data_IF_161703741129
#
_entry.id   IF_161703741129
#
_cell.length_a   1.000
_cell.length_b   1.000
_cell.length_c   1.000
_cell.angle_alpha   90.00
_cell.angle_beta   90.00
_cell.angle_gamma   90.00
#
_symmetry.space_group_name_H-M   'P 1'
#
loop_
_entity.id
_entity.type
_entity.pdbx_description
1 polymer ?
#
# COMPACT_ATOMS: atom_id res chain seq x y z
N UNK A 1 3.13 14.59 -6.89
CA UNK A 1 3.32 13.36 -7.30
C UNK A 1 5.25 12.84 -7.01
N UNK A 2 5.51 12.13 -6.65
CA UNK A 2 7.00 11.62 -6.16
C UNK A 2 7.09 10.92 -7.84
N UNK A 3 8.92 11.21 -7.80
CA UNK A 3 9.27 10.45 -8.92
C UNK A 3 9.33 8.93 -8.61
N UNK A 4 9.87 8.44 -9.60
CA UNK A 4 9.29 6.64 -9.69
C UNK A 4 11.08 6.50 -8.29
N UNK A 5 11.91 6.71 -8.85
CA UNK A 5 12.75 7.00 -7.94
C UNK A 5 12.68 7.32 -6.60
N UNK A 6 12.52 8.39 -6.21
CA UNK A 6 11.86 8.90 -5.09
C UNK A 6 10.74 7.84 -3.77
N UNK A 7 9.82 7.65 -4.42
CA UNK A 7 8.78 6.65 -4.22
C UNK A 7 9.34 5.43 -3.50
N UNK A 8 10.35 4.68 -4.89
CA UNK A 8 10.95 3.74 -4.23
C UNK A 8 11.58 3.81 -3.01
N UNK A 9 12.95 4.85 -3.38
CA UNK A 9 13.60 4.74 -1.76
C UNK A 9 12.56 5.26 -0.39
N UNK A 10 11.39 5.98 -0.67
CA UNK A 10 10.65 6.27 0.71
C UNK A 10 10.00 4.86 1.08
N UNK A 11 9.78 3.76 0.05
CA UNK A 11 9.02 1.81 0.16
C UNK A 11 10.27 1.85 0.72
N UNK A 12 11.57 1.85 0.17
CA UNK A 12 12.70 0.74 1.05
C UNK A 12 12.96 1.25 2.15
N UNK A 13 12.94 2.59 2.56
CA UNK A 13 13.55 2.97 3.91
C UNK A 13 12.58 2.98 5.07
N UNK A 14 11.27 2.91 4.84
CA UNK A 14 10.06 2.04 5.45
C UNK A 14 10.55 1.05 5.77
N UNK A 15 10.61 -0.19 4.96
CA UNK A 15 10.46 -1.47 5.30
C UNK A 15 12.00 -2.08 5.61
N UNK A 16 12.73 -1.14 5.75
CA UNK A 16 14.38 -1.72 6.33
C UNK A 16 13.85 -0.76 7.89
N UNK A 17 13.18 0.02 7.99
CA UNK A 17 13.42 0.53 9.23
C UNK A 17 12.09 -0.22 9.93
N UNK A 18 11.31 -0.77 9.50
CA UNK A 18 9.81 -1.61 10.34
C UNK A 18 10.79 -2.13 11.43
N UNK A 19 10.00 -2.18 12.55
CA UNK A 19 10.35 -3.03 13.78
C UNK A 19 9.85 -4.13 13.87
N UNK A 20 10.42 -5.49 13.73
CA UNK A 20 10.97 -7.14 14.16
C UNK A 20 10.04 -7.30 15.40
N UNK A 21 8.98 -7.95 15.29
CA UNK A 21 8.40 -8.90 16.66
C UNK A 21 8.57 -10.15 15.97
N UNK A 22 8.78 -10.87 17.36
CA UNK A 22 8.65 -12.34 17.27
C UNK A 22 6.77 -13.00 17.09
N UNK A 23 6.29 -13.26 16.30
CA UNK A 23 5.05 -14.19 16.29
C UNK A 23 4.78 -15.33 16.28
N UNK A 24 4.32 -15.97 17.19
CA UNK A 24 5.19 -17.53 17.42
C UNK A 24 6.38 -17.71 17.32
N UNK A 25 6.92 -18.50 16.45
CA UNK A 25 7.84 -19.52 16.08
C UNK A 25 9.18 -18.40 14.77
N UNK A 26 8.27 -17.44 14.36
CA UNK A 26 8.76 -16.59 13.08
C UNK A 26 9.05 -15.35 13.70
N UNK A 27 10.20 -14.67 12.94
CA UNK A 27 10.16 -13.10 13.38
C UNK A 27 9.19 -12.58 12.08
N UNK A 28 8.26 -11.43 12.81
CA UNK A 28 7.06 -10.89 11.84
C UNK A 28 7.49 -9.53 11.55
N UNK A 29 7.96 -8.68 10.30
CA UNK A 29 7.92 -7.03 10.79
C UNK A 29 6.56 -6.52 10.56
N UNK A 30 6.59 -5.58 11.03
CA UNK A 30 5.14 -4.47 11.47
C UNK A 30 5.67 -3.52 10.78
N UNK A 31 4.25 -3.02 9.92
CA UNK A 31 4.97 -2.11 8.50
C UNK A 31 3.29 -1.14 8.50
N UNK A 32 3.60 0.24 8.76
CA UNK A 32 2.28 0.70 8.20
C UNK A 32 1.47 0.41 7.19
N UNK A 33 1.86 0.41 6.02
CA UNK A 33 1.16 -0.17 4.72
C UNK A 33 0.28 -1.88 4.94
N UNK A 34 0.96 -2.41 5.89
CA UNK A 34 0.13 -4.11 5.63
C UNK A 34 -0.41 -4.05 7.27
N UNK A 35 0.37 -3.64 8.15
CA UNK A 35 -0.45 -4.02 9.63
C UNK A 35 -1.14 -2.78 10.09
N UNK A 36 -1.16 -1.27 9.86
CA UNK A 36 -1.81 0.15 10.00
C UNK A 36 -1.24 0.32 10.96
N UNK A 37 0.00 -0.29 11.59
CA UNK A 37 0.45 -0.01 12.94
C UNK A 37 2.20 -0.10 12.22
N UNK A 38 3.11 1.03 12.73
CA UNK A 38 2.60 2.09 13.52
C UNK A 38 1.83 3.07 12.84
N UNK A 39 1.53 4.18 13.01
CA UNK A 39 1.03 5.20 12.72
C UNK A 39 1.42 5.33 10.44
N UNK A 40 0.29 4.95 9.90
CA UNK A 40 0.98 5.11 8.73
C UNK A 40 0.67 6.74 8.11
N UNK A 41 1.54 7.37 7.61
CA UNK A 41 1.80 8.52 7.32
C UNK A 41 1.08 8.71 5.75
N UNK A 42 0.75 10.08 5.36
CA UNK A 42 0.61 10.06 4.15
C UNK A 42 1.56 10.40 2.82
N UNK A 43 2.37 10.58 3.44
CA UNK A 43 3.40 10.67 2.70
C UNK A 43 3.97 9.53 2.38
N UNK A 44 4.28 8.08 2.94
CA UNK A 44 4.15 7.29 2.47
C UNK A 44 3.48 6.35 1.74
N UNK A 45 1.87 6.86 1.95
CA UNK A 45 1.17 5.90 1.01
C UNK A 45 0.98 6.97 -0.04
N UNK A 46 1.52 7.96 -0.47
CA UNK A 46 1.46 8.93 -2.06
C UNK A 46 2.25 8.26 -2.15
N UNK A 47 3.73 7.80 -1.47
CA UNK A 47 4.91 7.38 -2.57
C UNK A 47 4.72 5.66 -3.09
N UNK A 48 3.89 5.06 -2.02
CA UNK A 48 3.42 3.75 -2.55
C UNK A 48 2.34 4.16 -3.74
N UNK A 49 1.16 4.68 -3.88
CA UNK A 49 0.39 4.89 -4.98
C UNK A 49 0.81 5.45 -6.32
N UNK A 50 1.96 6.78 -6.20
CA UNK A 50 2.58 7.35 -7.05
C UNK A 50 3.88 5.82 -7.61
N UNK A 51 4.47 4.86 -6.95
CA UNK A 51 5.22 3.95 -7.34
C UNK A 51 4.09 3.08 -8.24
N UNK A 52 3.24 2.91 -7.89
CA UNK A 52 1.94 2.15 -8.99
C UNK A 52 1.97 2.54 -10.01
N UNK A 53 1.05 3.58 -9.68
CA UNK A 53 0.98 4.82 -11.15
C UNK A 53 2.17 4.51 -11.74
N UNK A 54 3.21 4.61 -11.61
CA UNK A 54 4.16 4.34 -12.52
C UNK A 54 4.18 3.07 -13.11
N UNK A 55 3.93 1.96 -12.51
CA UNK A 55 4.27 0.07 -12.61
C UNK A 55 3.77 -0.11 -13.22
N UNK A 56 1.73 0.18 -13.21
CA UNK A 56 1.26 -0.44 -13.41
C UNK A 56 0.49 -0.08 -14.81
N UNK A 57 -0.05 -0.79 -15.93
CA UNK A 57 -0.19 0.04 -17.23
C UNK A 57 -1.86 0.16 -17.08
N UNK A 58 -2.33 1.51 -16.43
CA UNK A 58 -3.60 1.69 -16.17
C UNK A 58 -4.78 2.02 -17.16
N UNK A 59 -3.84 1.57 -18.78
CA UNK A 59 -5.22 1.83 -19.70
C UNK A 59 -5.85 0.36 -19.68
N UNK A 60 -4.98 -1.00 -19.59
CA UNK A 60 -6.12 -2.00 -19.19
C UNK A 60 -6.32 -2.49 -18.30
N UNK A 61 -6.84 -1.47 -17.13
CA UNK A 61 -7.84 -1.68 -15.91
C UNK A 61 -8.75 -1.26 -15.85
N UNK A 62 -10.03 -2.24 -15.19
CA UNK A 62 -10.95 -1.39 -15.30
C UNK A 62 -11.79 -1.32 -13.76
N UNK A 63 -10.83 -2.09 -13.55
CA UNK A 63 -11.09 -2.50 -11.84
C UNK A 63 -10.06 -2.43 -10.90
N UNK A 64 -10.10 -2.12 -9.53
CA UNK A 64 -9.42 -1.73 -8.63
C UNK A 64 -9.50 -2.73 -7.59
N UNK A 65 -9.59 -4.25 -6.92
CA UNK A 65 -9.66 -5.25 -6.20
C UNK A 65 -8.56 -5.21 -4.98
N UNK A 66 -9.16 -5.21 -3.50
CA UNK A 66 -8.42 -5.04 -2.44
C UNK A 66 -9.14 -5.77 -1.67
N UNK A 67 -8.38 -6.20 -0.71
CA UNK A 67 -8.83 -7.17 0.77
C UNK A 67 -9.22 -6.33 1.56
N UNK A 68 -10.12 -6.26 2.42
CA UNK A 68 -9.95 -5.94 4.07
C UNK A 68 -9.04 -6.44 5.31
N UNK A 69 -8.67 -5.28 5.81
CA UNK A 69 -9.18 -3.93 5.71
C UNK A 69 -7.41 -3.33 5.54
N UNK A 70 -6.63 -3.60 5.57
CA UNK A 70 -5.35 -2.89 5.53
C UNK A 70 -5.19 -2.61 3.82
N UNK A 71 -5.48 -3.28 2.86
CA UNK A 71 -5.72 -3.12 1.93
C UNK A 71 -6.90 -1.04 0.95
N UNK A 72 -7.33 -0.94 2.22
CA UNK A 72 -8.74 -0.34 1.92
C UNK A 72 -7.81 0.85 1.82
N UNK A 73 -6.88 1.62 2.45
CA UNK A 73 -6.53 3.21 2.58
C UNK A 73 -5.63 2.94 0.75
N UNK A 74 -4.68 2.26 0.77
CA UNK A 74 -4.20 2.22 -0.82
C UNK A 74 -5.38 2.11 -2.18
N UNK A 75 -6.19 1.32 -1.87
CA UNK A 75 -7.01 1.29 -3.04
C UNK A 75 -8.00 2.01 -2.94
N UNK A 76 -8.33 3.17 -2.15
CA UNK A 76 -9.08 4.32 -1.95
C UNK A 76 -8.06 5.49 -2.79
N UNK A 77 -6.85 5.91 -2.27
CA UNK A 77 -5.97 6.99 -2.88
C UNK A 77 -6.07 6.40 -4.51
N UNK A 78 -5.43 4.81 -5.20
CA UNK A 78 -5.37 4.74 -6.26
C UNK A 78 -7.07 5.11 -7.08
N UNK A 79 -7.92 4.46 -6.51
CA UNK A 79 -9.21 5.15 -7.02
C UNK A 79 -9.44 6.43 -7.35
N UNK A 80 -9.24 7.37 -6.75
CA UNK A 80 -8.82 8.33 -6.53
C UNK A 80 -8.02 8.95 -7.72
N UNK A 81 -6.91 8.22 -8.15
CA UNK A 81 -6.30 9.24 -8.82
C UNK A 81 -6.31 8.60 -10.39
N UNK A 82 -6.60 7.57 -10.67
CA UNK A 82 -7.05 6.88 -11.81
C UNK A 82 -8.31 7.00 -12.33
N UNK A 83 -9.63 7.37 -11.44
CA UNK A 83 -10.49 7.18 -12.08
C UNK A 83 -11.79 5.36 -11.50
N UNK A 84 -10.98 4.84 -11.85
CA UNK A 84 -10.93 3.58 -11.34
C UNK A 84 -11.62 2.94 -10.40
N UNK A 85 -12.79 2.26 -10.20
CA UNK A 85 -13.80 2.08 -9.66
C UNK A 85 -13.19 1.06 -8.47
N UNK A 86 -13.33 1.01 -7.32
CA UNK A 86 -12.91 0.03 -5.85
C UNK A 86 -13.88 -1.09 -5.92
N UNK A 87 -13.36 -2.32 -5.92
CA UNK A 87 -14.61 -3.23 -5.31
C UNK A 87 -13.46 -3.97 -3.42
N UNK A 88 -14.23 -4.17 -3.09
CA UNK A 88 -13.55 -4.99 -1.44
C UNK A 88 -14.27 -6.22 -1.34
N UNK A 89 -13.10 -7.37 -1.07
CA UNK A 89 -13.05 -8.06 -0.60
C UNK A 89 -13.44 -8.34 0.36
N UNK A 90 -14.61 -8.80 1.26
CA UNK A 90 -14.40 -9.26 2.82
C UNK A 90 -14.54 -10.10 2.79
N UNK A 91 -13.97 -10.69 4.07
CA UNK A 91 -13.63 -12.48 4.92
C UNK A 91 -15.10 -12.89 5.17
N UNK A 92 -15.14 -14.35 4.77
CA UNK A 92 -16.64 -14.73 5.74
C UNK A 92 -15.73 -15.14 6.66
N UNK A 93 -16.86 -14.67 7.47
CA UNK A 93 -16.97 -15.73 8.87
C UNK A 93 -17.03 -16.49 9.19
#
# INVERSE_FOLDING_TARGET
MFSESQALQLLQDSVVSAPVVWKGDYPYFIHPLTDGVPRQTSELLCATRDLLLHRVDWENVDLILSVEAMGLPLASVLSVSTGIPTVVARKRS
#
